data_IF_052442802492
#
_entry.id   IF_052442802492
#
_cell.length_a   1.000
_cell.length_b   1.000
_cell.length_c   1.000
_cell.angle_alpha   90.00
_cell.angle_beta   90.00
_cell.angle_gamma   90.00
#
_symmetry.space_group_name_H-M   'P 1'
#
loop_
_entity.id
_entity.type
_entity.pdbx_description
1 polymer ?
#
# COMPACT_ATOMS: atom_id res chain seq x y z
N UNK A 1 35.58 37.09 43.60
CA UNK A 1 34.08 37.23 42.62
C UNK A 1 33.35 35.62 42.13
N UNK A 2 32.40 35.59 42.50
CA UNK A 2 32.45 33.81 42.88
C UNK A 2 31.81 33.36 41.35
N UNK A 3 31.97 32.45 40.88
CA UNK A 3 31.83 31.72 39.25
C UNK A 3 30.34 30.97 39.81
N UNK A 4 29.45 31.18 39.31
CA UNK A 4 28.57 30.52 39.53
C UNK A 4 28.71 29.28 38.39
N UNK A 5 28.94 28.26 38.82
CA UNK A 5 28.28 27.26 38.27
C UNK A 5 26.89 26.65 38.24
N UNK A 6 27.16 27.02 37.26
CA UNK A 6 25.16 26.69 36.80
C UNK A 6 24.80 25.15 36.50
N UNK A 7 24.51 24.33 37.54
CA UNK A 7 24.34 22.81 37.38
C UNK A 7 24.00 22.54 36.63
N UNK A 8 23.29 22.01 35.45
CA UNK A 8 22.72 21.16 34.49
C UNK A 8 22.01 19.97 34.94
N UNK A 9 20.72 20.35 35.50
CA UNK A 9 19.80 19.09 35.82
C UNK A 9 19.46 18.23 34.75
N UNK A 10 20.21 16.83 35.60
CA UNK A 10 20.29 15.47 34.96
C UNK A 10 18.62 15.60 34.10
N UNK A 11 19.01 15.41 32.63
CA UNK A 11 17.74 14.97 32.07
C UNK A 11 17.30 14.27 32.58
N UNK A 12 16.25 14.20 33.05
CA UNK A 12 15.61 13.30 33.45
C UNK A 12 15.29 12.11 32.50
N UNK A 13 15.81 10.78 32.44
CA UNK A 13 15.19 9.97 32.06
C UNK A 13 13.77 8.96 31.75
N UNK A 14 13.14 9.76 30.69
CA UNK A 14 11.92 9.19 30.48
C UNK A 14 12.23 8.32 30.19
N UNK A 15 11.29 6.95 30.82
CA UNK A 15 11.21 5.67 30.49
C UNK A 15 11.45 5.26 29.22
N UNK A 16 11.92 4.93 28.35
CA UNK A 16 12.52 4.26 27.55
C UNK A 16 11.51 3.40 26.70
N UNK A 17 10.38 3.02 27.45
CA UNK A 17 9.24 1.94 27.07
C UNK A 17 7.91 2.61 26.86
N UNK A 18 7.01 2.09 26.26
CA UNK A 18 6.03 2.76 26.45
C UNK A 18 4.64 1.29 25.81
N UNK A 19 4.17 1.47 26.34
CA UNK A 19 2.34 0.48 26.14
C UNK A 19 2.34 0.73 25.05
N UNK A 20 1.04 -0.09 24.09
CA UNK A 20 0.13 -0.15 23.13
C UNK A 20 -0.57 0.88 23.83
N UNK A 21 -1.44 0.61 25.04
CA UNK A 21 -2.42 1.18 25.38
C UNK A 21 -2.03 3.51 25.97
N UNK A 22 -0.96 3.14 25.90
CA UNK A 22 -0.24 4.70 25.84
C UNK A 22 -0.18 5.01 24.55
N UNK A 23 0.58 4.33 23.74
CA UNK A 23 0.55 4.90 22.53
C UNK A 23 -0.68 5.48 21.58
N UNK A 24 -1.93 4.88 21.93
CA UNK A 24 -3.19 4.59 21.44
C UNK A 24 -3.64 6.01 22.04
N UNK A 25 -3.16 6.24 22.82
CA UNK A 25 -3.33 7.69 23.55
C UNK A 25 -2.68 9.11 23.07
N UNK A 26 -1.32 8.95 22.62
CA UNK A 26 -0.91 9.96 21.45
C UNK A 26 -1.18 10.11 20.30
N UNK A 27 -1.47 11.60 19.75
CA UNK A 27 -1.70 11.92 18.83
C UNK A 27 -0.51 11.35 17.26
N UNK A 28 -0.84 11.19 16.19
CA UNK A 28 -0.01 10.56 15.33
C UNK A 28 1.41 10.86 15.19
N UNK A 29 1.23 12.73 15.41
CA UNK A 29 2.37 13.53 15.32
C UNK A 29 3.41 13.07 16.68
N UNK A 30 2.49 12.86 17.87
CA UNK A 30 3.38 12.90 19.03
C UNK A 30 3.80 11.37 19.49
N UNK A 31 2.93 10.39 18.88
CA UNK A 31 3.68 9.44 18.58
C UNK A 31 4.64 8.72 17.65
N UNK A 32 4.92 9.72 16.30
CA UNK A 32 6.13 9.63 15.52
C UNK A 32 7.31 9.83 16.29
N UNK A 33 6.79 11.59 16.96
CA UNK A 33 8.22 12.11 17.69
C UNK A 33 8.71 10.96 19.01
N UNK A 34 7.56 10.38 19.41
CA UNK A 34 8.70 9.48 20.59
C UNK A 34 9.08 8.24 20.06
N UNK A 35 8.44 7.90 18.89
CA UNK A 35 9.20 6.92 18.20
C UNK A 35 10.33 6.90 17.36
N UNK A 36 10.63 7.86 16.83
CA UNK A 36 11.46 8.31 15.85
C UNK A 36 12.61 9.32 15.64
N UNK A 37 11.98 10.39 17.40
CA UNK A 37 13.23 11.14 17.80
C UNK A 37 12.54 12.13 16.66
N UNK A 38 14.20 12.76 16.62
CA UNK A 38 14.14 14.18 15.91
C UNK A 38 13.85 13.42 14.14
N UNK A 39 13.54 12.43 13.33
CA UNK A 39 13.03 11.90 12.02
C UNK A 39 11.50 11.92 12.59
N UNK A 40 11.16 11.66 13.06
CA UNK A 40 9.60 12.10 13.40
C UNK A 40 9.32 13.24 13.73
N UNK A 41 10.01 13.55 14.33
CA UNK A 41 9.65 15.16 14.44
C UNK A 41 9.08 16.34 13.03
N UNK A 42 10.23 15.78 12.01
CA UNK A 42 10.50 16.89 10.61
C UNK A 42 9.81 16.32 10.01
N UNK A 43 9.01 15.21 10.09
CA UNK A 43 7.61 14.78 9.26
C UNK A 43 6.43 14.97 10.17
N UNK A 44 5.41 15.42 9.19
CA UNK A 44 4.27 15.90 9.37
C UNK A 44 3.04 14.12 9.01
N UNK A 45 3.39 13.38 9.96
CA UNK A 45 2.24 12.15 10.30
C UNK A 45 1.31 12.82 11.06
N UNK A 46 0.03 12.41 10.04
CA UNK A 46 -1.43 12.84 10.19
C UNK A 46 -2.29 11.43 10.91
N UNK A 47 -1.69 10.57 10.79
CA UNK A 47 -2.43 9.30 11.22
C UNK A 47 -1.41 8.21 11.81
N UNK A 48 -1.79 7.09 12.59
CA UNK A 48 -1.19 6.07 13.27
C UNK A 48 -2.41 4.77 12.83
N UNK A 49 -2.18 3.63 12.74
CA UNK A 49 -3.04 2.52 13.13
C UNK A 49 -1.75 1.80 13.88
N UNK A 50 -2.83 1.01 15.02
CA UNK A 50 -1.72 0.19 15.69
C UNK A 50 -2.83 -1.12 15.57
N UNK A 51 -2.05 -1.95 15.31
CA UNK A 51 -2.23 -3.12 15.20
C UNK A 51 -2.18 -3.80 16.22
N UNK A 52 -2.69 -5.20 16.68
CA UNK A 52 -2.20 -5.86 17.97
C UNK A 52 -3.31 -5.31 19.34
N UNK A 53 -3.40 -6.51 20.49
CA UNK A 53 -4.67 -6.40 21.21
C UNK A 53 -3.57 -6.65 22.73
N UNK A 54 -2.41 -6.54 22.70
CA UNK A 54 -1.66 -7.05 23.81
C UNK A 54 -2.37 -8.57 24.68
N UNK A 55 -2.42 -9.39 23.25
CA UNK A 55 -3.36 -10.58 24.12
C UNK A 55 -3.11 -11.38 22.79
N UNK A 56 -3.40 -12.94 22.90
CA UNK A 56 -3.32 -13.87 22.34
C UNK A 56 -4.25 -14.32 21.59
N UNK A 57 -3.46 -13.80 19.97
CA UNK A 57 -4.03 -14.28 18.42
C UNK A 57 -4.07 -16.39 18.39
N UNK A 58 -5.05 -17.09 18.86
CA UNK A 58 -4.89 -18.43 17.78
C UNK A 58 -4.75 -18.12 16.45
N UNK A 59 -3.72 -18.61 15.35
CA UNK A 59 -3.85 -18.78 14.31
C UNK A 59 -3.38 -17.48 13.33
N UNK A 60 -2.76 -16.92 13.46
CA UNK A 60 -1.82 -16.00 12.37
C UNK A 60 -0.64 -15.78 13.79
N UNK A 61 0.47 -15.46 12.86
CA UNK A 61 1.31 -14.68 13.69
C UNK A 61 1.03 -13.29 14.47
N UNK A 62 0.14 -13.00 15.25
CA UNK A 62 0.20 -12.00 15.66
C UNK A 62 1.19 -10.78 15.75
N UNK A 63 1.77 -9.99 14.60
CA UNK A 63 2.83 -9.16 15.35
C UNK A 63 1.93 -7.91 15.66
N UNK A 64 2.26 -7.18 16.75
CA UNK A 64 1.45 -5.61 17.38
C UNK A 64 2.97 -4.81 16.29
N UNK A 65 2.16 -3.85 15.85
CA UNK A 65 2.79 -3.12 14.55
C UNK A 65 1.93 -1.59 14.99
N UNK A 66 2.62 -0.65 14.87
CA UNK A 66 2.42 0.89 14.27
C UNK A 66 2.82 1.19 13.13
N UNK A 67 1.34 1.34 12.36
CA UNK A 67 2.02 2.01 11.31
C UNK A 67 1.60 3.63 11.25
N UNK A 68 2.53 4.76 10.98
CA UNK A 68 2.86 5.73 10.49
C UNK A 68 2.50 6.39 9.28
N UNK A 69 1.60 7.48 9.03
CA UNK A 69 1.19 7.96 7.77
C UNK A 69 1.27 9.41 7.71
N UNK A 70 1.96 9.81 6.74
CA UNK A 70 2.11 11.25 6.53
C UNK A 70 0.97 11.65 5.86
N UNK A 71 0.39 13.06 5.61
CA UNK A 71 -0.79 13.60 4.70
C UNK A 71 -0.51 13.10 3.27
N UNK A 72 -1.55 12.79 2.56
CA UNK A 72 -1.08 12.13 1.24
C UNK A 72 -1.20 13.01 0.57
N UNK A 73 -0.06 13.32 -0.90
CA UNK A 73 0.06 14.27 -1.55
C UNK A 73 0.58 14.16 -3.03
N UNK A 74 0.67 14.80 -3.88
CA UNK A 74 1.04 14.46 -5.48
C UNK A 74 1.80 13.91 -5.31
N UNK A 75 1.68 12.79 -6.28
CA UNK A 75 2.65 11.72 -6.37
C UNK A 75 3.76 12.26 -7.66
N UNK A 76 3.21 13.75 -8.15
CA UNK A 76 3.94 14.33 -9.63
C UNK A 76 3.40 14.15 -11.28
N UNK A 77 2.65 13.09 -11.11
CA UNK A 77 1.69 12.20 -12.10
C UNK A 77 0.18 12.83 -12.02
N UNK A 78 -0.55 13.44 -12.57
CA UNK A 78 -1.92 13.52 -13.09
C UNK A 78 -2.72 12.45 -12.39
N UNK A 79 -3.66 12.46 -11.45
CA UNK A 79 -4.58 12.07 -10.63
C UNK A 79 -3.62 11.17 -9.71
N UNK A 80 -2.78 10.77 -9.97
CA UNK A 80 -1.85 10.41 -8.72
C UNK A 80 -1.89 10.89 -7.57
N UNK A 81 -2.11 10.27 -6.41
CA UNK A 81 -1.99 10.92 -5.08
C UNK A 81 -0.42 9.78 -4.32
N UNK A 82 -0.08 9.81 -3.40
CA UNK A 82 1.10 9.10 -2.55
C UNK A 82 0.53 9.48 -0.97
N UNK A 83 1.16 8.28 -0.46
CA UNK A 83 1.43 8.59 1.31
C UNK A 83 2.66 7.81 1.47
N UNK A 84 3.52 8.87 2.17
CA UNK A 84 4.72 8.09 3.06
C UNK A 84 4.06 7.43 4.57
N UNK A 85 4.75 6.28 4.81
CA UNK A 85 4.44 6.12 6.17
C UNK A 85 5.86 5.20 6.32
N UNK A 86 6.00 4.85 8.03
CA UNK A 86 7.06 3.66 8.11
C UNK A 86 5.96 2.61 9.04
N UNK A 87 6.50 1.45 8.80
CA UNK A 87 5.83 0.20 9.46
C UNK A 87 6.84 0.40 10.50
N UNK A 88 6.24 -0.12 11.55
CA UNK A 88 7.08 -0.70 13.25
C UNK A 88 6.73 -1.67 13.90
N UNK A 89 7.37 -2.91 13.59
CA UNK A 89 6.92 -4.31 14.04
C UNK A 89 7.49 -4.28 15.25
N UNK A 90 6.82 -5.11 16.38
CA UNK A 90 7.06 -5.95 17.35
C UNK A 90 7.36 -7.26 17.75
N UNK A 91 8.11 -7.28 18.27
CA UNK A 91 7.75 -8.91 18.66
C UNK A 91 6.70 -9.53 19.41
N UNK A 92 5.60 -9.97 19.04
CA UNK A 92 4.88 -10.59 20.02
C UNK A 92 5.32 -11.96 20.92
N UNK A 93 5.38 -11.54 22.34
CA UNK A 93 5.47 -13.24 23.20
C UNK A 93 3.93 -13.78 23.19
N UNK A 94 3.98 -15.35 22.89
CA UNK A 94 2.60 -15.89 22.79
C UNK A 94 2.18 -15.45 24.36
N UNK A 95 2.48 -14.92 25.27
CA UNK A 95 2.30 -15.10 26.84
C UNK A 95 2.37 -13.57 27.55
N UNK A 96 2.09 -12.62 26.71
CA UNK A 96 1.94 -11.44 27.36
C UNK A 96 1.44 -11.13 28.32
N UNK A 97 2.15 -10.88 29.68
CA UNK A 97 1.22 -11.19 30.85
C UNK A 97 1.89 -9.96 31.52
N UNK A 98 0.72 -9.20 32.52
CA UNK A 98 1.46 -7.98 33.14
C UNK A 98 2.65 -8.00 33.67
N UNK A 99 3.57 -7.20 33.53
CA UNK A 99 5.24 -7.23 33.67
C UNK A 99 6.20 -8.03 32.86
N UNK A 100 6.03 -8.06 31.56
CA UNK A 100 6.73 -8.67 30.53
C UNK A 100 7.47 -8.01 30.41
N UNK A 101 8.67 -8.19 29.86
CA UNK A 101 9.96 -6.86 29.28
C UNK A 101 9.21 -6.37 28.14
N UNK A 102 9.08 -4.96 28.06
CA UNK A 102 9.23 -4.18 26.36
C UNK A 102 9.64 -5.15 25.14
N UNK A 103 8.27 -5.42 24.50
CA UNK A 103 8.62 -5.78 23.50
C UNK A 103 9.68 -4.62 22.19
N UNK A 104 10.74 -5.75 21.95
CA UNK A 104 11.75 -5.19 21.08
C UNK A 104 11.16 -4.90 19.22
N UNK A 105 11.68 -4.12 18.82
CA UNK A 105 11.20 -3.65 17.40
C UNK A 105 12.05 -4.94 16.95
N UNK A 106 10.74 -5.86 15.84
CA UNK A 106 11.36 -6.86 15.24
C UNK A 106 12.06 -6.68 14.06
N UNK A 107 11.27 -5.04 13.18
CA UNK A 107 11.36 -4.91 11.52
C UNK A 107 10.82 -3.30 11.31
N UNK A 108 11.51 -2.72 10.76
CA UNK A 108 11.48 -1.26 10.33
C UNK A 108 11.59 -1.08 9.15
N UNK A 109 10.49 -0.64 8.32
CA UNK A 109 10.44 0.04 6.90
C UNK A 109 10.04 1.06 6.67
N UNK A 110 9.93 1.77 5.52
CA UNK A 110 9.32 2.49 4.95
C UNK A 110 8.10 1.98 3.90
N UNK A 111 6.87 2.81 3.52
CA UNK A 111 6.05 2.44 3.16
C UNK A 111 5.78 3.09 2.40
N UNK A 112 5.37 3.20 0.94
CA UNK A 112 4.61 4.38 -0.24
C UNK A 112 3.72 3.37 -0.31
N UNK A 113 2.82 3.95 -0.57
CA UNK A 113 1.51 3.49 -0.84
C UNK A 113 0.84 4.98 -1.92
N UNK A 114 -0.16 4.51 -2.84
CA UNK A 114 -0.54 5.62 -4.34
C UNK A 114 -2.13 5.10 -4.13
N UNK A 115 -2.84 5.99 -4.91
CA UNK A 115 -4.30 6.06 -4.85
C UNK A 115 -4.66 7.33 -6.34
N UNK A 116 -5.81 6.34 -6.90
CA UNK A 116 -6.04 7.50 -7.92
C UNK A 116 -6.93 8.51 -7.55
N UNK A 117 -7.36 9.46 -7.79
CA UNK A 117 -7.94 10.58 -7.72
C UNK A 117 -9.60 10.38 -8.14
N UNK A 118 -9.44 9.90 -9.45
CA UNK A 118 -10.43 9.56 -10.26
C UNK A 118 -10.03 8.00 -11.14
N UNK A 119 -11.45 6.97 -11.42
CA UNK A 119 -11.62 5.77 -12.41
C UNK A 119 -10.35 5.76 -13.92
N UNK A 120 -9.31 5.43 -13.67
CA UNK A 120 -8.57 5.43 -14.60
C UNK A 120 -8.94 5.31 -16.00
N UNK A 121 -10.53 5.14 -16.61
CA UNK A 121 -10.65 5.09 -17.76
C UNK A 121 -11.19 6.22 -18.12
N UNK A 122 -10.69 7.58 -17.78
CA UNK A 122 -11.33 8.95 -17.76
C UNK A 122 -10.02 9.79 -18.30
N UNK A 123 -9.69 10.66 -19.59
CA UNK A 123 -8.62 11.10 -19.51
C UNK A 123 -8.70 11.83 -18.54
N UNK A 124 -7.18 11.87 -17.67
CA UNK A 124 -7.30 12.77 -16.29
C UNK A 124 -6.10 14.09 -16.89
N UNK A 125 -7.02 14.63 -16.93
CA UNK A 125 -7.01 16.55 -16.59
C UNK A 125 -6.27 17.20 -15.79
N UNK A 126 -5.21 17.90 -15.93
CA UNK A 126 -4.25 17.73 -15.05
C UNK A 126 -4.68 19.40 -15.05
N UNK A 127 -5.38 19.15 -13.71
CA UNK A 127 -6.13 20.31 -12.85
C UNK A 127 -4.78 21.43 -12.25
N UNK A 128 -3.63 20.90 -12.61
CA UNK A 128 -2.59 21.60 -12.26
C UNK A 128 -2.21 21.34 -10.87
N UNK A 129 -0.68 20.83 -10.35
CA UNK A 129 0.02 20.89 -9.23
C UNK A 129 -1.06 20.97 -8.11
N UNK A 130 -1.52 22.31 -7.56
CA UNK A 130 -1.82 22.94 -6.94
C UNK A 130 -2.94 22.50 -6.72
N UNK A 131 -4.13 22.44 -7.66
CA UNK A 131 -5.29 21.99 -7.21
C UNK A 131 -5.18 20.09 -6.91
N UNK A 132 -3.96 19.42 -7.24
CA UNK A 132 -4.01 18.45 -7.09
C UNK A 132 -3.52 17.83 -6.01
N UNK A 133 -2.50 18.78 -5.64
CA UNK A 133 -2.36 18.85 -3.61
C UNK A 133 -3.46 19.11 -3.61
N UNK A 134 -4.20 19.75 -3.20
CA UNK A 134 -5.22 19.63 -2.56
C UNK A 134 -6.66 18.60 -2.33
N UNK A 135 -6.56 18.22 -3.66
CA UNK A 135 -7.33 16.84 -3.66
C UNK A 135 -6.80 15.43 -2.90
N UNK A 136 -5.67 15.55 -2.87
CA UNK A 136 -4.64 14.18 -2.36
C UNK A 136 -4.43 14.67 -1.00
N UNK A 137 -4.32 16.01 -0.35
CA UNK A 137 -4.46 16.14 0.90
C UNK A 137 -6.25 16.03 1.35
N UNK A 138 -6.92 16.22 0.99
CA UNK A 138 -8.25 16.06 1.15
C UNK A 138 -8.85 14.52 1.15
N UNK A 139 -8.04 13.43 0.87
CA UNK A 139 -8.15 11.93 0.93
C UNK A 139 -7.93 11.82 2.07
N UNK A 140 -7.47 12.61 3.08
CA UNK A 140 -7.64 11.86 4.69
C UNK A 140 -6.53 10.83 5.42
N UNK A 141 -7.24 10.09 6.13
CA UNK A 141 -6.79 8.66 6.53
C UNK A 141 -6.70 7.92 6.18
N UNK A 142 -5.70 6.93 5.86
CA UNK A 142 -5.12 5.95 4.74
C UNK A 142 -5.52 4.52 5.44
N UNK A 143 -5.11 4.29 6.75
CA UNK A 143 -4.92 2.83 7.35
C UNK A 143 -6.38 2.15 7.29
N UNK A 144 -7.51 3.06 7.71
CA UNK A 144 -8.47 2.12 8.00
C UNK A 144 -9.70 2.87 6.77
N UNK A 145 -9.29 2.84 5.54
CA UNK A 145 -10.14 3.16 4.57
C UNK A 145 -10.96 1.78 4.08
N UNK A 146 -12.26 2.26 3.79
CA UNK A 146 -13.32 1.22 3.17
C UNK A 146 -13.50 2.05 1.59
N UNK A 147 -13.83 3.07 1.38
CA UNK A 147 -14.06 3.83 0.55
C UNK A 147 -13.62 3.43 -0.86
N UNK A 148 -13.93 4.20 -2.24
CA UNK A 148 -13.55 3.47 -3.26
C UNK A 148 -12.13 4.00 -3.75
N UNK A 149 -11.51 5.05 -3.06
CA UNK A 149 -10.07 5.17 -3.00
C UNK A 149 -9.23 4.45 -2.73
N UNK A 150 -8.74 3.41 -2.85
CA UNK A 150 -7.71 2.59 -1.63
C UNK A 150 -6.39 2.83 -2.21
N UNK A 151 -6.21 2.65 -1.02
CA UNK A 151 -4.34 3.41 -1.59
C UNK A 151 -2.98 1.76 -1.33
N UNK A 152 -3.30 1.34 -3.14
CA UNK A 152 -2.27 0.01 -3.27
C UNK A 152 -0.84 0.22 -3.26
N UNK A 153 -0.21 -0.78 -2.61
CA UNK A 153 1.47 -0.84 -2.76
C UNK A 153 1.61 -1.12 -3.61
N UNK A 154 2.83 -0.28 -4.90
CA UNK A 154 3.88 -0.96 -5.76
C UNK A 154 5.30 -1.77 -5.19
N UNK A 155 5.62 -2.25 -5.70
CA UNK A 155 7.05 -3.53 -5.26
C UNK A 155 8.27 -2.42 -5.19
N UNK A 156 8.10 -1.31 -6.37
CA UNK A 156 9.72 -0.40 -6.33
C UNK A 156 9.22 0.56 -5.69
N UNK A 157 8.49 0.78 -5.17
CA UNK A 157 7.84 1.98 -4.57
C UNK A 157 7.78 3.18 -5.43
N UNK A 158 7.74 3.29 -6.80
CA UNK A 158 8.05 4.51 -7.81
C UNK A 158 6.56 5.07 -8.08
N UNK A 159 6.59 6.20 -7.96
CA UNK A 159 5.31 6.63 -8.44
C UNK A 159 4.96 6.39 -10.00
N UNK A 160 6.13 6.74 -11.00
CA UNK A 160 5.84 6.23 -12.28
C UNK A 160 5.32 4.64 -12.54
N UNK A 161 6.02 3.85 -11.70
CA UNK A 161 5.23 2.36 -11.88
C UNK A 161 3.99 2.22 -11.60
N UNK A 162 3.52 3.30 -10.11
CA UNK A 162 2.18 3.31 -9.97
C UNK A 162 1.29 3.71 -10.87
N UNK A 163 1.91 4.78 -11.38
CA UNK A 163 1.02 5.46 -12.53
C UNK A 163 1.33 4.83 -14.10
N UNK A 164 2.06 4.41 -14.57
CA UNK A 164 2.41 3.18 -15.55
C UNK A 164 1.15 2.55 -15.30
N UNK A 165 0.96 1.56 -14.24
CA UNK A 165 0.13 0.58 -14.07
C UNK A 165 -1.29 0.47 -14.11
N UNK A 166 -1.23 1.92 -13.32
CA UNK A 166 -2.79 2.35 -13.41
C UNK A 166 -3.54 2.50 -14.81
N UNK A 167 -2.89 3.51 -15.19
CA UNK A 167 -2.76 3.69 -17.30
C UNK A 167 -3.36 2.44 -17.70
N UNK A 168 -2.37 1.41 -17.71
CA UNK A 168 -2.46 -0.04 -18.07
C UNK A 168 -3.49 -1.17 -18.14
N UNK A 169 -4.18 -0.57 -16.81
CA UNK A 169 -5.04 -1.67 -16.34
C UNK A 169 -6.32 -0.41 -17.11
N UNK A 170 -6.71 0.33 -16.62
CA UNK A 170 -7.49 1.20 -17.38
C UNK A 170 -7.80 0.96 -18.87
N UNK A 171 -6.34 1.12 -19.79
CA UNK A 171 -6.85 0.50 -21.10
C UNK A 171 -7.09 -0.93 -21.69
N UNK A 172 -6.46 -1.95 -20.74
CA UNK A 172 -7.06 -2.92 -20.48
C UNK A 172 -8.78 -3.15 -20.39
N UNK A 173 -9.09 -2.76 -19.54
CA UNK A 173 -10.66 -2.64 -18.93
C UNK A 173 -11.34 -2.31 -20.18
N UNK A 174 -10.94 -0.95 -20.81
CA UNK A 174 -12.06 -0.55 -22.33
C UNK A 174 -11.52 -1.60 -23.26
N UNK A 175 -10.27 -1.93 -23.41
CA UNK A 175 -9.79 -2.73 -24.55
C UNK A 175 -10.58 -4.04 -24.40
N UNK A 176 -10.70 -4.56 -23.16
CA UNK A 176 -11.31 -5.92 -22.60
C UNK A 176 -12.16 -6.69 -24.02
N UNK A 177 -12.71 -6.01 -24.40
CA UNK A 177 -13.96 -6.61 -25.50
C UNK A 177 -13.31 -7.22 -26.86
N UNK A 178 -12.19 -6.24 -27.48
CA UNK A 178 -11.72 -6.61 -28.03
C UNK A 178 -10.13 -7.23 -27.91
N UNK A 179 -10.11 -7.81 -27.26
CA UNK A 179 -8.67 -8.20 -26.54
C UNK A 179 -9.37 -9.83 -26.70
N UNK A 180 -10.49 -10.29 -26.67
CA UNK A 180 -11.26 -11.51 -25.78
C UNK A 180 -10.36 -12.41 -26.21
N UNK A 181 -9.60 -12.47 -27.52
CA UNK A 181 -8.80 -13.56 -28.10
C UNK A 181 -7.20 -13.70 -27.67
N UNK A 182 -6.80 -12.75 -26.63
CA UNK A 182 -5.53 -12.49 -26.51
C UNK A 182 -5.80 -12.40 -24.98
N UNK A 183 -6.63 -11.99 -24.12
CA UNK A 183 -6.64 -13.07 -22.84
C UNK A 183 -6.57 -14.05 -22.73
N UNK A 184 -5.25 -14.79 -21.80
CA UNK A 184 -5.18 -16.20 -21.35
C UNK A 184 -5.48 -16.25 -19.96
N UNK A 185 -6.59 -17.22 -19.46
CA UNK A 185 -6.68 -17.37 -18.46
C UNK A 185 -6.09 -18.87 -17.82
N UNK A 186 -5.50 -18.84 -16.57
CA UNK A 186 -5.02 -20.03 -15.92
C UNK A 186 -5.90 -19.72 -14.43
N UNK A 187 -6.43 -21.07 -14.08
CA UNK A 187 -7.44 -21.30 -12.70
C UNK A 187 -7.37 -22.98 -12.82
N UNK A 188 -6.85 -22.90 -11.48
CA UNK A 188 -6.94 -24.29 -10.51
C UNK A 188 -7.97 -24.98 -10.20
N UNK A 189 -9.62 -23.89 -10.12
CA UNK A 189 -10.71 -24.12 -9.99
C UNK A 189 -11.77 -23.91 -11.33
N UNK A 190 -11.60 -24.88 -12.13
CA UNK A 190 -12.92 -24.73 -13.45
C UNK A 190 -13.97 -24.09 -12.94
N UNK A 191 -14.47 -23.79 -12.23
CA UNK A 191 -15.94 -23.34 -11.47
C UNK A 191 -15.33 -21.78 -11.23
N UNK A 192 -14.13 -21.39 -11.47
CA UNK A 192 -14.11 -19.91 -10.91
C UNK A 192 -14.38 -18.96 -12.11
N UNK A 193 -15.43 -18.34 -11.72
CA UNK A 193 -16.09 -17.31 -12.56
C UNK A 193 -15.75 -16.56 -13.51
N UNK A 194 -14.03 -15.81 -12.68
CA UNK A 194 -13.01 -15.07 -13.88
C UNK A 194 -12.77 -15.62 -14.95
N UNK A 195 -12.40 -17.27 -15.16
CA UNK A 195 -12.35 -17.80 -16.45
C UNK A 195 -12.95 -18.02 -17.11
N UNK A 196 -14.46 -18.37 -16.91
CA UNK A 196 -15.84 -18.40 -17.65
C UNK A 196 -15.93 -17.22 -18.23
N UNK A 197 -15.73 -15.92 -17.70
CA UNK A 197 -16.53 -14.68 -18.39
C UNK A 197 -14.52 -13.71 -18.56
N UNK A 198 -13.48 -13.85 -18.74
CA UNK A 198 -12.26 -13.21 -18.21
C UNK A 198 -12.74 -11.65 -19.07
N UNK A 199 -13.03 -11.76 -19.77
CA UNK A 199 -13.28 -9.74 -20.33
C UNK A 199 -14.22 -9.51 -19.99
N UNK A 200 -15.38 -9.96 -19.50
CA UNK A 200 -16.37 -9.41 -17.89
C UNK A 200 -15.48 -9.08 -17.05
N UNK A 201 -14.70 -10.56 -16.30
CA UNK A 201 -14.09 -9.64 -15.20
C UNK A 201 -13.28 -8.96 -15.15
N UNK A 202 -12.21 -8.79 -15.82
CA UNK A 202 -11.23 -7.31 -16.23
C UNK A 202 -12.06 -6.09 -15.74
N UNK A 203 -12.98 -6.37 -16.84
CA UNK A 203 -13.74 -4.54 -17.00
C UNK A 203 -14.54 -4.12 -15.17
N UNK A 204 -14.80 -5.82 -14.24
CA UNK A 204 -15.34 -5.45 -13.37
C UNK A 204 -14.46 -5.36 -11.65
N UNK A 205 -12.88 -5.54 -12.18
CA UNK A 205 -11.48 -6.09 -11.43
C UNK A 205 -11.81 -4.57 -10.26
N UNK A 206 -12.24 -4.25 -9.32
CA UNK A 206 -12.18 -3.36 -8.33
C UNK A 206 -10.92 -3.11 -8.07
N UNK A 207 -10.40 -2.06 -8.62
CA UNK A 207 -9.16 -1.45 -8.22
C UNK A 207 -8.78 -1.38 -6.77
N UNK A 208 -9.86 -0.57 -5.98
CA UNK A 208 -10.32 -0.63 -4.41
C UNK A 208 -9.89 -2.00 -3.36
N UNK A 209 -9.73 -2.67 -4.53
CA UNK A 209 -8.98 -4.58 -3.70
C UNK A 209 -7.65 -4.90 -4.29
N UNK A 210 -7.21 -3.80 -4.57
CA UNK A 210 -6.19 -4.20 -5.17
C UNK A 210 -4.58 -4.57 -3.90
N UNK A 211 -4.32 -5.50 -4.15
CA UNK A 211 -3.09 -5.58 -3.20
C UNK A 211 -1.82 -5.61 -3.18
N UNK A 212 -1.30 -5.73 -4.68
CA UNK A 212 -0.44 -4.77 -4.64
C UNK A 212 -0.10 -4.88 -6.38
N UNK A 213 1.05 -4.49 -6.86
CA UNK A 213 1.18 -3.86 -8.13
C UNK A 213 2.63 -3.66 -8.55
N UNK A 214 3.24 -4.41 -9.59
CA UNK A 214 4.61 -4.87 -10.53
C UNK A 214 4.48 -4.40 -11.44
N UNK A 215 5.61 -3.25 -12.18
CA UNK A 215 5.56 -3.26 -13.34
C UNK A 215 7.37 -3.72 -13.66
N UNK A 216 7.53 -4.41 -14.79
CA UNK A 216 8.89 -5.57 -15.09
C UNK A 216 9.03 -5.50 -16.71
N UNK A 217 9.86 -6.02 -17.06
CA UNK A 217 10.36 -6.28 -18.18
C UNK A 217 9.74 -7.74 -18.80
N UNK A 218 8.68 -7.72 -19.76
CA UNK A 218 7.93 -9.02 -20.06
C UNK A 218 9.19 -9.67 -20.49
N UNK A 219 9.36 -11.30 -20.19
CA UNK A 219 10.36 -12.36 -20.68
C UNK A 219 10.44 -12.40 -22.11
N UNK A 220 9.86 -11.61 -22.76
CA UNK A 220 10.41 -11.22 -24.12
C UNK A 220 11.80 -10.49 -24.39
N UNK A 221 11.56 -9.05 -23.96
CA UNK A 221 12.87 -7.68 -23.37
C UNK A 221 12.07 -7.13 -24.14
N UNK A 222 10.95 -6.81 -25.04
CA UNK A 222 10.28 -5.94 -25.94
C UNK A 222 9.28 -5.11 -25.26
N UNK A 223 8.23 -5.77 -24.46
CA UNK A 223 7.16 -4.96 -23.90
C UNK A 223 7.44 -4.46 -22.50
N UNK A 224 6.51 -4.50 -21.65
CA UNK A 224 6.54 -4.03 -20.38
C UNK A 224 4.84 -4.86 -19.86
N UNK A 225 5.47 -5.28 -18.58
CA UNK A 225 4.28 -6.24 -18.19
C UNK A 225 3.84 -5.48 -16.58
N UNK A 226 2.60 -5.40 -16.20
CA UNK A 226 2.13 -5.26 -15.47
C UNK A 226 1.11 -5.90 -14.94
N UNK A 227 1.69 -6.40 -13.13
CA UNK A 227 1.14 -7.66 -12.64
C UNK A 227 0.64 -6.87 -11.72
N UNK A 228 -0.83 -7.49 -11.25
CA UNK A 228 -1.40 -6.88 -10.28
C UNK A 228 -2.30 -8.28 -9.64
N UNK A 229 -2.64 -8.13 -8.01
CA UNK A 229 -3.19 -8.76 -7.38
C UNK A 229 -4.42 -8.45 -6.04
N UNK A 230 -5.50 -9.33 -6.24
CA UNK A 230 -6.62 -8.88 -5.82
C UNK A 230 -6.69 -10.41 -4.93
N UNK A 231 -7.22 -9.85 -3.92
CA UNK A 231 -8.10 -10.59 -3.02
C UNK A 231 -9.08 -10.49 -3.04
N UNK A 232 -10.07 -11.90 -3.39
CA UNK A 232 -11.74 -12.17 -2.87
C UNK A 232 -11.77 -12.01 -1.70
N UNK A 233 -11.60 -12.21 -0.90
CA UNK A 233 -11.78 -12.65 0.56
C UNK A 233 -11.06 -13.40 1.11
N UNK A 234 -10.73 -12.85 2.50
CA UNK A 234 -9.70 -13.88 3.89
C UNK A 234 -11.17 -14.64 4.86
N UNK A 235 -11.46 -15.89 4.30
CA UNK A 235 -11.79 -16.81 4.61
C UNK A 235 -11.06 -17.80 5.85
N UNK A 236 -10.63 -17.92 7.33
CA UNK A 236 -9.47 -18.46 7.24
C UNK A 236 -8.42 -17.98 6.97
N UNK A 237 -7.53 -18.70 7.31
CA UNK A 237 -5.86 -19.02 6.56
C UNK A 237 -5.84 -19.05 4.92
N UNK A 238 -6.88 -19.09 4.35
CA UNK A 238 -6.90 -18.96 2.72
C UNK A 238 -7.56 -17.55 2.37
N UNK A 239 -6.88 -17.21 1.22
CA UNK A 239 -6.83 -16.08 0.60
C UNK A 239 -7.44 -16.47 -0.93
N UNK A 240 -8.28 -16.08 -1.47
CA UNK A 240 -8.85 -16.29 -2.92
C UNK A 240 -8.11 -15.39 -3.82
N UNK A 241 -7.19 -15.32 -4.21
CA UNK A 241 -6.69 -14.48 -5.24
C UNK A 241 -6.84 -14.66 -6.83
N UNK A 242 -6.67 -13.12 -7.47
CA UNK A 242 -6.58 -12.94 -8.85
C UNK A 242 -5.44 -11.88 -9.04
N UNK A 243 -4.98 -12.98 -9.69
CA UNK A 243 -3.82 -12.42 -10.50
C UNK A 243 -4.23 -11.82 -11.77
N UNK A 244 -3.43 -10.57 -12.09
CA UNK A 244 -3.61 -10.35 -13.57
C UNK A 244 -2.21 -9.64 -14.40
N UNK A 245 -1.60 -10.13 -15.27
CA UNK A 245 -0.67 -9.64 -15.90
C UNK A 245 -1.06 -9.31 -17.32
N UNK A 246 -0.78 -7.58 -17.80
CA UNK A 246 -1.08 -6.92 -18.93
C UNK A 246 0.45 -6.47 -19.58
N UNK A 247 0.68 -7.04 -20.92
CA UNK A 247 1.83 -6.82 -21.38
C UNK A 247 1.18 -5.35 -22.48
N UNK A 248 1.89 -4.92 -22.56
CA UNK A 248 2.30 -3.53 -23.02
C UNK A 248 3.44 -3.12 -24.38
N UNK A 249 3.12 -2.68 -25.08
CA UNK A 249 3.93 -2.62 -25.73
C UNK A 249 5.06 -1.23 -25.75
N UNK A 250 5.42 -0.67 -24.67
CA UNK A 250 6.15 0.17 -23.94
C UNK A 250 7.75 -0.02 -24.42
N UNK A 251 7.91 1.24 -25.35
CA UNK A 251 9.88 1.19 -25.33
C UNK A 251 9.97 1.86 -24.31
N UNK A 252 9.73 2.41 -23.98
CA UNK A 252 10.08 3.65 -22.76
C UNK A 252 9.87 3.03 -21.57
N UNK A 253 10.35 3.40 -19.86
CA UNK A 253 9.67 3.94 -18.56
C UNK A 253 9.15 5.13 -18.15
N UNK A 254 9.47 6.11 -18.67
CA UNK A 254 8.78 7.41 -19.11
C UNK A 254 7.68 7.40 -19.25
N UNK A 255 6.31 7.66 -18.84
CA UNK A 255 5.10 7.24 -18.68
C UNK A 255 4.89 7.90 -20.68
N UNK A 256 4.90 6.47 -21.67
CA UNK A 256 4.37 7.06 -22.74
C UNK A 256 3.31 7.46 -22.99
N UNK A 257 2.95 8.74 -23.33
CA UNK A 257 1.80 9.32 -24.19
C UNK A 257 0.33 8.21 -24.84
N UNK A 258 1.50 7.28 -24.97
CA UNK A 258 0.86 5.97 -25.96
C UNK A 258 1.76 4.88 -25.52
N UNK A 259 1.29 4.18 -24.77
CA UNK A 259 1.41 2.42 -24.97
C UNK A 259 -0.10 1.69 -25.24
N UNK A 260 -0.02 0.61 -26.22
CA UNK A 260 -1.20 -0.46 -26.38
C UNK A 260 -1.08 -1.60 -25.25
N UNK A 261 -2.31 -2.15 -24.72
CA UNK A 261 -2.57 -3.48 -24.32
C UNK A 261 -2.23 -4.66 -25.63
N UNK A 262 -1.49 -5.51 -25.83
CA UNK A 262 -1.72 -6.69 -26.67
C UNK A 262 -1.87 -7.92 -26.18
N UNK A 263 -1.91 -8.32 -24.54
CA UNK A 263 -2.64 -9.45 -24.07
C UNK A 263 -2.48 -9.49 -22.76
N UNK A 264 -3.23 -9.96 -21.89
CA UNK A 264 -3.52 -10.46 -20.66
C UNK A 264 -3.62 -11.77 -20.32
N UNK A 265 -2.81 -11.68 -19.38
CA UNK A 265 -2.56 -13.00 -18.53
C UNK A 265 -3.49 -12.79 -17.44
N UNK A 266 -4.89 -13.53 -16.96
CA UNK A 266 -5.40 -13.99 -16.23
C UNK A 266 -5.19 -15.53 -14.76
N UNK A 267 -4.43 -15.34 -13.88
CA UNK A 267 -4.33 -15.86 -12.97
C UNK A 267 -5.27 -16.31 -11.92
N UNK A 268 -5.98 -17.46 -11.63
CA UNK A 268 -7.19 -17.40 -10.48
C UNK A 268 -6.62 -18.72 -9.61
N UNK A 269 -6.64 -18.57 -8.36
CA UNK A 269 -6.09 -19.45 -7.41
C UNK A 269 -6.44 -19.24 -5.77
N UNK A 270 -5.92 -19.97 -5.48
CA UNK A 270 -6.06 -19.92 -3.48
C UNK A 270 -4.44 -19.43 -3.06
N UNK A 271 -4.43 -18.82 -2.34
CA UNK A 271 -3.02 -19.15 -1.74
C UNK A 271 -3.14 -19.08 -0.46
N UNK A 272 -2.67 -20.19 0.20
CA UNK A 272 -2.57 -20.47 1.41
C UNK A 272 -1.44 -19.44 2.29
N UNK A 273 -1.58 -19.16 3.49
CA UNK A 273 -0.85 -18.28 3.98
C UNK A 273 0.02 -18.90 5.20
N UNK A 274 1.17 -19.74 4.65
CA UNK A 274 1.73 -20.65 5.14
C UNK A 274 2.71 -20.35 6.28
#
# INVERSE_FOLDING_TARGET
MLAFLAAAAPAAFVSRSMTLAEARKLSPQQLAQRLLGEAGASREYVEASISGNGGIMIGAPGLNSIDLYERPKSAGFAGLCQVEGVHIEFSTSRYDTPGDPPHRVTDFWKMTRFAMLQPTDTRIDDGGDEQQERKCAALGPVADRTDPVFFFVVQSDKAVDAYFAMRALAKAQIAAPALRDAIKCKSYDPKWPVCANPAGAIREIPVRRMAGIRVERCADNVAWCVSATWAKSREGNETEEVGLTIHTDASRVDPPADFNVTAVDLEAGTSVDD
#
